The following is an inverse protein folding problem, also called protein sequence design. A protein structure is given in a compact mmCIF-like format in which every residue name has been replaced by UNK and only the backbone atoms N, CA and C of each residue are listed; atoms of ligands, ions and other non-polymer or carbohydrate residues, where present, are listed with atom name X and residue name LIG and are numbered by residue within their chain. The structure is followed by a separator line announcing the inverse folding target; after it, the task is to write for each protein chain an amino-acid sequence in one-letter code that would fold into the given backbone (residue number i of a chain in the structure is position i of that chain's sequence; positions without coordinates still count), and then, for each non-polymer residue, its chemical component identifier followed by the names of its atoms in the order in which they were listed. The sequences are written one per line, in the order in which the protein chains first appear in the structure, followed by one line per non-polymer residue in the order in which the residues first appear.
data_IF_186618289974
#
_entry.id   IF_186618289974
#
_cell.length_a   1.000
_cell.length_b   1.000
_cell.length_c   1.000
_cell.angle_alpha   90.00
_cell.angle_beta   90.00
_cell.angle_gamma   90.00
#
_symmetry.space_group_name_H-M   'P 1'
#
loop_
_entity.id
_entity.type
_entity.pdbx_description
1 polymer ?
#
# COMPACT_ATOMS: atom_id res chain seq x y z
N UNK A 1 -15.58 21.40 4.69
CA UNK A 1 -15.20 20.12 4.48
C UNK A 1 -14.16 20.28 2.89
N UNK A 2 -13.26 19.77 3.05
CA UNK A 2 -12.16 19.88 1.90
C UNK A 2 -12.98 18.80 0.95
N UNK A 3 -13.24 19.22 -0.35
CA UNK A 3 -13.50 18.03 -1.47
C UNK A 3 -12.27 16.86 -1.29
N UNK A 4 -12.77 15.89 -1.73
CA UNK A 4 -11.26 14.90 -1.63
C UNK A 4 -11.07 14.62 -2.90
N UNK A 5 -10.03 14.94 -3.10
CA UNK A 5 -9.19 15.49 -4.57
C UNK A 5 -9.72 13.57 -5.27
N UNK A 6 -9.50 13.67 -6.73
CA UNK A 6 -9.86 12.63 -7.90
C UNK A 6 -8.65 11.40 -7.46
N UNK A 7 -7.50 11.96 -6.78
CA UNK A 7 -6.29 10.97 -6.50
C UNK A 7 -7.19 10.02 -4.88
N UNK A 8 -7.43 10.78 -3.82
CA UNK A 8 -7.89 10.14 -2.96
C UNK A 8 -9.30 9.50 -3.25
N UNK A 9 -10.12 10.05 -3.82
CA UNK A 9 -11.18 8.91 -4.43
C UNK A 9 -10.69 7.34 -4.69
N UNK A 10 -10.05 8.13 -6.35
CA UNK A 10 -8.85 6.29 -6.50
C UNK A 10 -8.65 5.39 -5.53
N UNK A 11 -7.63 5.76 -4.81
CA UNK A 11 -7.35 5.15 -3.72
C UNK A 11 -8.24 4.40 -2.44
N UNK A 12 -9.28 5.60 -1.83
CA UNK A 12 -10.22 4.87 -1.62
C UNK A 12 -11.14 3.98 -2.31
N UNK A 13 -10.99 3.97 -3.22
CA UNK A 13 -11.95 2.85 -4.21
C UNK A 13 -10.83 1.22 -4.59
N UNK A 14 -9.76 1.57 -4.09
CA UNK A 14 -8.60 0.16 -3.55
C UNK A 14 -8.51 -0.43 -2.68
N UNK A 15 -8.99 0.12 -1.58
CA UNK A 15 -9.42 -0.20 -0.28
C UNK A 15 -9.07 -1.80 0.16
N UNK A 16 -10.69 -2.39 -0.50
CA UNK A 16 -10.60 -3.92 -0.57
C UNK A 16 -9.68 -4.74 -1.04
N UNK A 17 -9.38 -3.85 -2.44
CA UNK A 17 -8.79 -4.68 -3.14
C UNK A 17 -6.67 -4.83 -2.47
N UNK A 18 -6.64 -3.91 -1.98
CA UNK A 18 -5.48 -3.68 -1.14
C UNK A 18 -5.59 -5.00 0.12
N UNK A 19 -6.71 -5.04 0.73
CA UNK A 19 -6.34 -5.39 1.81
C UNK A 19 -6.84 -6.84 1.03
N UNK A 20 -7.53 -7.28 0.73
CA UNK A 20 -7.33 -9.08 -0.51
C UNK A 20 -6.11 -9.33 -0.61
N UNK A 21 -5.13 -8.35 -1.35
CA UNK A 21 -4.05 -8.53 -1.61
C UNK A 21 -2.88 -8.67 -0.66
N UNK A 22 -2.73 -7.38 0.58
CA UNK A 22 -1.85 -7.50 1.68
C UNK A 22 -2.48 -9.01 2.50
N UNK A 23 -3.74 -9.46 2.41
CA UNK A 23 -4.04 -11.18 2.88
C UNK A 23 -3.22 -12.13 2.50
N UNK A 24 -3.28 -11.84 1.54
CA UNK A 24 -2.32 -13.08 0.41
C UNK A 24 -0.99 -12.67 0.65
N UNK A 25 -0.20 -12.09 0.95
CA UNK A 25 1.11 -11.97 1.65
C UNK A 25 1.81 -11.84 2.85
N UNK A 26 0.85 -11.61 3.91
CA UNK A 26 0.97 -11.81 5.38
C UNK A 26 -0.05 -13.05 5.95
N UNK A 27 -0.73 -13.33 5.49
CA UNK A 27 -1.28 -14.31 6.33
C UNK A 27 -2.33 -14.45 7.45
N UNK A 28 -2.15 -13.10 8.06
CA UNK A 28 -2.18 -12.34 8.95
C UNK A 28 -3.61 -11.71 8.56
N UNK A 29 -4.61 -11.06 9.44
CA UNK A 29 -5.55 -10.18 9.19
C UNK A 29 -4.90 -8.84 10.24
N UNK A 30 -4.29 -8.86 11.45
CA UNK A 30 -3.66 -7.61 11.83
C UNK A 30 -2.53 -6.85 10.84
N UNK A 31 -1.75 -7.73 10.44
CA UNK A 31 -0.48 -7.97 9.79
C UNK A 31 -1.11 -7.11 8.49
N UNK A 32 -2.12 -7.82 7.56
CA UNK A 32 -2.99 -7.34 6.61
C UNK A 32 -3.33 -5.62 6.54
N UNK A 33 -4.02 -5.53 7.31
CA UNK A 33 -4.36 -4.35 7.87
C UNK A 33 -3.41 -2.92 8.04
N UNK A 34 -2.42 -3.64 8.99
CA UNK A 34 -1.46 -2.95 9.17
C UNK A 34 -0.61 -2.29 7.84
N UNK A 35 -0.15 -3.28 6.86
CA UNK A 35 0.52 -3.36 5.81
C UNK A 35 -0.55 -2.41 4.50
N UNK A 36 -1.75 -2.55 5.10
CA UNK A 36 -2.53 -1.68 4.07
C UNK A 36 -2.33 -0.31 4.52
N UNK A 37 -2.83 0.49 5.94
CA UNK A 37 -2.58 1.31 6.53
C UNK A 37 -1.10 1.87 6.20
N UNK A 38 -0.02 1.20 6.44
CA UNK A 38 1.30 1.68 5.84
C UNK A 38 1.55 2.15 4.45
N UNK A 39 0.96 1.38 3.46
CA UNK A 39 1.07 1.39 1.87
C UNK A 39 -0.12 2.58 1.61
N UNK A 40 -1.32 2.84 2.12
CA UNK A 40 -1.83 3.89 2.11
C UNK A 40 -1.09 5.35 2.51
N UNK A 41 -0.73 5.26 3.60
CA UNK A 41 0.42 6.37 3.97
C UNK A 41 1.15 7.00 2.82
N UNK A 42 1.98 5.55 2.62
CA UNK A 42 3.39 6.06 1.21
C UNK A 42 2.49 6.64 0.20
N UNK A 43 1.41 5.82 -0.29
CA UNK A 43 1.11 6.71 -1.49
C UNK A 43 0.73 7.88 -1.84
N UNK A 44 -0.28 8.11 -0.18
CA UNK A 44 0.06 9.51 -0.17
C UNK A 44 0.68 10.32 -0.11
N UNK A 45 1.71 10.11 0.51
CA UNK A 45 3.23 10.73 0.75
C UNK A 45 4.13 11.07 -0.49
N UNK A 46 4.05 9.79 -1.41
CA UNK A 46 4.26 10.09 -2.83
C UNK A 46 3.46 10.46 -3.72
N UNK A 47 2.63 10.86 -3.52
CA UNK A 47 1.41 11.41 -4.40
C UNK A 47 2.11 12.11 -5.75
N UNK A 48 3.18 13.27 -5.38
CA UNK A 48 3.32 14.19 -6.46
C UNK A 48 4.44 13.13 -7.15
N UNK A 49 5.40 12.20 -6.72
CA UNK A 49 5.29 11.07 -8.19
C UNK A 49 4.85 10.37 -8.92
N UNK A 50 3.83 10.24 -8.48
CA UNK A 50 2.73 9.63 -9.64
C UNK A 50 2.47 10.28 -10.65
N UNK A 51 2.95 9.86 -11.86
CA UNK A 51 2.64 10.43 -13.09
C UNK A 51 1.35 9.68 -14.02
N UNK A 52 0.28 10.35 -14.23
CA UNK A 52 -0.56 10.72 -14.83
C UNK A 52 -0.92 8.97 -15.67
N UNK A 53 0.07 8.53 -16.30
CA UNK A 53 0.44 7.71 -17.64
C UNK A 53 0.68 6.41 -17.35
N UNK A 54 0.63 6.34 -15.50
CA UNK A 54 1.24 5.01 -15.30
C UNK A 54 -0.26 4.66 -14.39
N UNK A 55 -0.57 2.95 -14.82
CA UNK A 55 -1.38 2.97 -13.94
C UNK A 55 -1.52 2.51 -12.34
N UNK A 56 -2.04 3.51 -12.03
CA UNK A 56 -2.57 3.39 -10.99
C UNK A 56 -2.65 2.10 -9.63
N UNK A 57 -3.49 1.49 -10.32
CA UNK A 57 -3.88 0.36 -9.40
C UNK A 57 -2.11 -0.41 -9.24
N UNK A 58 -1.72 -0.54 -10.32
CA UNK A 58 -0.06 -1.51 -10.25
C UNK A 58 0.46 -0.58 -9.92
N UNK A 59 1.21 0.75 -9.48
CA UNK A 59 2.03 1.63 -8.53
C UNK A 59 1.60 1.87 -7.69
N UNK A 60 0.31 1.29 -7.25
CA UNK A 60 -0.20 1.17 -5.59
C UNK A 60 0.44 -0.29 -5.24
N UNK A 61 0.16 -1.52 -5.89
CA UNK A 61 0.75 -2.57 -5.35
C UNK A 61 1.68 -2.87 -5.39
N UNK A 62 2.86 -2.37 -6.30
CA UNK A 62 4.27 -2.06 -6.23
C UNK A 62 4.67 -1.46 -4.98
N UNK A 63 4.06 -0.05 -4.43
CA UNK A 63 4.77 0.13 -3.36
C UNK A 63 4.14 -0.89 -2.02
N UNK A 64 2.96 -1.30 -2.13
CA UNK A 64 2.65 -2.73 -1.10
C UNK A 64 3.60 -2.97 -0.93
N UNK A 65 3.84 -4.29 -2.51
CA UNK A 65 4.69 -5.26 -2.20
C UNK A 65 6.11 -5.07 -1.58
N UNK A 66 6.85 -3.52 -2.05
CA UNK A 66 8.14 -2.99 -2.00
C UNK A 66 7.81 -3.11 -0.20
N UNK A 67 6.95 -2.67 0.38
CA UNK A 67 6.71 -2.23 1.58
C UNK A 67 7.28 -3.80 2.36
N UNK A 68 6.27 -4.98 2.35
CA UNK A 68 6.33 -5.95 2.33
C UNK A 68 7.68 -6.90 2.62
N UNK A 69 8.11 -6.74 1.49
CA UNK A 69 9.36 -7.54 1.21
C UNK A 69 10.58 -6.63 2.40
N UNK A 70 10.35 -5.35 2.42
CA UNK A 70 11.37 -4.77 3.17
C UNK A 70 11.19 -5.30 4.60
N UNK A 71 9.82 -5.21 4.84
CA UNK A 71 9.91 -5.52 6.57
C UNK A 71 10.22 -7.27 6.80
N UNK A 72 9.92 -7.90 5.56
CA UNK A 72 10.30 -8.99 5.86
C UNK A 72 11.94 -9.55 6.01
N UNK A 73 12.67 -8.61 5.16
CA UNK A 73 14.18 -8.29 5.03
C UNK A 73 14.65 -8.45 6.36
N UNK A 74 13.67 -7.16 7.46
CA UNK A 74 14.11 -7.02 8.95
C UNK A 74 14.28 -7.74 9.53
N UNK A 75 12.99 -8.58 9.67
CA UNK A 75 12.35 -9.33 10.14
C UNK A 75 13.43 -10.70 10.84
N UNK A 76 13.86 -11.05 9.26
CA UNK A 76 15.29 -12.31 9.27
C UNK A 76 16.52 -11.70 9.79
N UNK A 77 16.72 -10.04 9.54
CA UNK A 77 18.00 -9.73 9.79
C UNK A 77 18.06 -9.52 11.30
N UNK A 78 17.25 -9.11 11.74
CA UNK A 78 16.86 -9.30 13.24
C UNK A 78 16.79 -10.50 14.23
N UNK A 79 16.90 -11.79 13.52
CA UNK A 79 17.41 -13.10 14.09
C UNK A 79 18.29 -13.79 13.97
N UNK A 80 19.31 -13.30 13.47
CA UNK A 80 20.99 -13.34 13.15
C UNK A 80 21.65 -12.33 14.05
#
# INVERSE_FOLDING_TARGET
MKSKSSFENRLLGLQDNMFNFALTLTADREDAKDLLQETTLRVLDNREKYYENVNFKGWVFTIMHNIFVNNYRKIVRSQT
#
